data_IF_859706548505
#
_entry.id   IF_859706548505
#
_cell.length_a   1.000
_cell.length_b   1.000
_cell.length_c   1.000
_cell.angle_alpha   90.00
_cell.angle_beta   90.00
_cell.angle_gamma   90.00
#
_symmetry.space_group_name_H-M   'P 1'
#
loop_
_entity.id
_entity.type
_entity.pdbx_description
1 polymer ?
#
# COMPACT_ATOMS: atom_id res chain seq x y z
N UNK A 1 0.17 15.49 14.78
CA UNK A 1 -0.19 14.70 14.29
C UNK A 1 -1.28 14.12 15.11
N UNK A 2 -1.09 14.13 16.82
CA UNK A 2 -2.01 13.75 17.79
C UNK A 2 -3.22 14.52 17.31
N UNK A 3 -2.86 15.97 17.15
CA UNK A 3 -4.13 17.08 17.24
C UNK A 3 -4.96 16.67 16.12
N UNK A 4 -4.06 16.58 15.15
CA UNK A 4 -5.08 16.21 13.67
C UNK A 4 -5.57 15.10 13.96
N UNK A 5 -5.69 13.72 15.10
CA UNK A 5 -5.96 12.91 14.93
C UNK A 5 -7.04 12.98 15.74
N UNK A 6 -6.98 14.08 16.93
CA UNK A 6 -8.39 14.31 17.71
C UNK A 6 -9.29 15.34 16.56
N UNK A 7 -8.53 16.11 16.06
CA UNK A 7 -9.58 17.14 14.85
C UNK A 7 -10.34 16.15 13.99
N UNK A 8 -9.49 15.05 13.30
CA UNK A 8 -10.33 14.51 12.05
C UNK A 8 -11.05 13.28 13.42
N UNK A 9 -11.18 13.14 14.10
CA UNK A 9 -11.49 11.62 14.54
C UNK A 9 -11.43 10.64 14.61
N UNK A 10 -9.30 10.52 13.69
CA UNK A 10 -9.10 9.53 13.05
C UNK A 10 -9.34 8.26 13.61
N UNK A 11 -9.12 6.63 12.90
CA UNK A 11 -9.50 5.47 13.67
C UNK A 11 -7.70 5.34 13.94
N UNK A 12 -6.98 5.49 13.34
CA UNK A 12 -5.62 5.04 13.60
C UNK A 12 -4.65 6.07 13.00
N UNK A 13 -3.66 6.23 12.84
CA UNK A 13 -2.04 6.72 12.44
C UNK A 13 -1.18 5.68 11.94
N UNK A 14 -1.25 5.50 10.50
CA UNK A 14 -0.01 4.53 10.03
C UNK A 14 0.96 5.20 10.21
N UNK A 15 2.35 4.52 10.15
CA UNK A 15 3.46 4.07 10.02
C UNK A 15 4.60 3.41 9.79
N UNK A 16 5.68 3.73 8.73
CA UNK A 16 6.45 3.49 7.83
C UNK A 16 7.13 2.62 8.58
N UNK A 17 7.67 1.53 9.04
CA UNK A 17 8.90 1.20 9.83
C UNK A 17 10.44 1.53 9.32
N UNK A 18 10.51 1.17 7.86
CA UNK A 18 11.97 0.96 7.42
C UNK A 18 12.42 2.43 7.92
N UNK A 19 12.23 3.45 8.15
CA UNK A 19 13.16 4.73 8.18
C UNK A 19 12.60 4.95 9.93
N UNK A 20 12.86 4.47 10.48
CA UNK A 20 12.88 5.37 12.19
C UNK A 20 11.49 5.08 12.73
N UNK A 21 10.63 4.06 12.17
CA UNK A 21 8.89 3.79 12.83
C UNK A 21 8.65 3.44 13.92
N UNK A 22 10.59 2.91 14.58
CA UNK A 22 10.17 2.95 16.17
C UNK A 22 10.10 4.15 17.47
N UNK A 23 10.79 5.28 16.76
CA UNK A 23 11.02 6.75 17.17
C UNK A 23 9.79 7.26 16.82
N UNK A 24 8.91 7.14 15.52
CA UNK A 24 7.58 7.53 14.98
C UNK A 24 6.78 6.90 16.26
N UNK A 25 6.28 5.70 16.36
CA UNK A 25 5.74 5.83 17.32
C UNK A 25 5.49 5.55 18.78
N UNK A 26 6.87 5.47 19.54
CA UNK A 26 7.05 6.34 20.33
C UNK A 26 6.87 7.75 20.46
N UNK A 27 7.31 8.91 19.43
CA UNK A 27 6.68 9.89 20.02
C UNK A 27 5.12 10.08 19.58
N UNK A 28 4.31 9.43 18.95
CA UNK A 28 3.00 9.42 18.84
C UNK A 28 2.32 8.75 20.38
N UNK A 29 3.12 7.83 20.92
CA UNK A 29 2.56 7.74 22.39
C UNK A 29 2.77 8.36 23.33
N UNK A 30 3.90 8.77 23.16
CA UNK A 30 4.48 10.44 24.30
C UNK A 30 3.28 10.82 24.14
N UNK A 31 3.07 11.36 23.02
CA UNK A 31 2.04 12.53 22.48
C UNK A 31 1.14 12.05 23.01
N UNK A 32 0.21 11.05 22.85
CA UNK A 32 -1.11 10.66 23.15
C UNK A 32 -1.00 8.99 22.91
N UNK A 33 -1.60 8.61 24.27
CA UNK A 33 -1.23 6.92 23.77
C UNK A 33 -2.29 5.81 23.88
N UNK A 34 -3.61 7.13 23.34
CA UNK A 34 -4.54 6.52 23.14
C UNK A 34 -5.17 6.03 21.34
N UNK A 35 -4.04 7.37 20.88
CA UNK A 35 -4.29 6.98 19.48
C UNK A 35 -3.74 5.38 18.98
N UNK A 36 -4.32 4.91 18.19
CA UNK A 36 -4.10 3.58 17.52
C UNK A 36 -2.99 3.83 16.27
N UNK A 37 -1.90 3.03 17.05
CA UNK A 37 -0.93 3.04 15.57
C UNK A 37 -0.33 1.96 14.76
N UNK A 38 -0.70 1.99 13.54
CA UNK A 38 -0.69 0.88 12.82
C UNK A 38 0.77 1.08 11.69
N UNK A 39 1.50 -0.16 12.55
CA UNK A 39 2.73 -0.10 12.07
C UNK A 39 3.03 -0.80 9.98
N UNK A 40 3.02 -0.17 9.65
CA UNK A 40 3.63 -0.99 7.78
C UNK A 40 4.92 -0.77 7.57
N UNK A 41 5.02 -1.97 6.43
CA UNK A 41 6.71 -2.20 6.14
C UNK A 41 6.88 -2.09 4.89
N UNK A 42 7.21 -1.36 4.22
CA UNK A 42 7.57 -1.33 2.68
C UNK A 42 8.05 -2.82 2.04
N UNK A 43 7.80 -3.60 2.04
CA UNK A 43 8.86 -4.49 0.84
C UNK A 43 9.01 -4.83 -0.82
N UNK A 44 8.59 -3.48 -1.19
CA UNK A 44 8.55 -3.04 -2.33
C UNK A 44 8.23 -2.16 -3.12
N UNK A 45 9.13 -1.57 -4.50
CA UNK A 45 9.43 -0.23 -4.40
C UNK A 45 8.14 0.90 -3.88
N UNK A 46 8.51 1.96 -3.98
CA UNK A 46 7.50 2.77 -4.40
C UNK A 46 6.46 3.01 -5.13
N UNK A 47 6.92 2.14 -6.26
CA UNK A 47 6.18 2.92 -7.78
C UNK A 47 5.09 1.18 -7.78
N UNK A 48 5.54 0.32 -7.16
CA UNK A 48 5.27 -0.89 -7.48
C UNK A 48 4.11 -0.81 -6.37
N UNK A 49 4.10 -0.21 -5.31
CA UNK A 49 3.32 0.05 -4.44
C UNK A 49 2.06 1.24 -4.58
N UNK A 50 2.46 2.19 -5.15
CA UNK A 50 1.66 2.85 -5.94
C UNK A 50 0.41 2.42 -7.00
N UNK A 51 0.95 1.43 -7.97
CA UNK A 51 0.01 0.81 -8.87
C UNK A 51 -1.68 0.52 -8.30
N UNK A 52 -1.53 -0.49 -7.40
CA UNK A 52 -3.24 -0.83 -7.10
C UNK A 52 -3.78 0.75 -6.76
N UNK A 53 -3.31 1.93 -6.02
CA UNK A 53 -3.89 3.22 -6.22
C UNK A 53 -3.93 4.06 -7.57
N UNK A 54 -3.04 3.77 -8.14
CA UNK A 54 -3.36 4.68 -9.25
C UNK A 54 -4.94 3.95 -10.40
N UNK A 55 -5.09 2.77 -10.10
CA UNK A 55 -5.96 1.73 -10.93
C UNK A 55 -7.29 2.91 -10.50
N UNK A 56 -7.00 3.19 -8.72
CA UNK A 56 -8.33 3.47 -8.17
C UNK A 56 -8.70 5.05 -8.33
N UNK A 57 -7.66 5.58 -8.94
CA UNK A 57 -7.70 7.34 -9.57
C UNK A 57 -8.20 7.33 -11.02
N UNK A 58 -7.56 6.44 -11.63
CA UNK A 58 -8.16 5.91 -13.04
C UNK A 58 -9.73 5.96 -12.87
N UNK A 59 -10.05 4.82 -12.14
CA UNK A 59 -11.67 4.32 -12.58
C UNK A 59 -13.00 5.81 -11.29
N UNK A 60 -11.95 7.06 -11.52
CA UNK A 60 -12.53 7.81 -10.67
C UNK A 60 -12.77 7.36 -9.22
N UNK A 61 -12.96 6.58 -8.27
CA UNK A 61 -12.90 6.28 -6.52
C UNK A 61 -12.27 6.84 -5.65
N UNK A 62 -11.21 7.36 -6.22
CA UNK A 62 -10.04 8.51 -5.61
C UNK A 62 -10.32 10.46 -5.84
N UNK A 63 -10.81 10.87 -5.48
CA UNK A 63 -10.71 12.58 -6.06
C UNK A 63 -10.31 13.63 -4.56
N UNK A 64 -9.23 14.45 -4.51
CA UNK A 64 -8.77 15.10 -3.90
C UNK A 64 -10.05 16.44 -3.84
N UNK A 65 -10.19 17.21 -3.06
CA UNK A 65 -11.35 18.37 -3.19
C UNK A 65 -10.25 19.63 -2.36
N UNK A 66 -9.93 20.20 -3.58
CA UNK A 66 -8.96 21.83 -3.32
C UNK A 66 -8.00 21.12 -4.46
N UNK A 67 -6.51 22.39 -4.13
CA UNK A 67 -5.54 21.79 -4.66
C UNK A 67 -4.16 21.61 -3.79
N UNK A 68 -3.70 20.78 -4.37
CA UNK A 68 -2.90 20.01 -3.78
C UNK A 68 -1.45 20.22 -4.53
N UNK A 69 -0.65 21.31 -4.74
CA UNK A 69 -0.19 21.09 -5.60
C UNK A 69 1.48 20.71 -5.55
N UNK A 70 2.06 20.57 -4.10
CA UNK A 70 3.04 19.69 -4.35
C UNK A 70 2.74 18.38 -4.03
N UNK A 71 1.49 17.89 -3.61
CA UNK A 71 0.98 16.38 -3.66
C UNK A 71 0.77 16.02 -5.14
N UNK A 72 0.53 16.74 -6.26
CA UNK A 72 -0.24 16.94 -7.13
C UNK A 72 1.08 16.54 -8.46
N UNK A 73 2.21 17.58 -8.31
CA UNK A 73 3.41 17.11 -8.18
C UNK A 73 4.04 15.97 -7.78
N UNK A 74 3.75 15.57 -7.33
CA UNK A 74 4.92 14.28 -6.63
C UNK A 74 3.92 13.12 -6.94
N UNK A 75 2.66 13.55 -7.21
CA UNK A 75 2.05 12.24 -7.67
C UNK A 75 2.36 12.04 -9.07
N UNK A 76 2.32 13.28 -9.83
CA UNK A 76 2.37 13.11 -11.21
C UNK A 76 3.73 12.54 -11.71
N UNK A 77 5.09 12.41 -10.92
CA UNK A 77 6.18 12.15 -11.30
C UNK A 77 6.20 10.40 -11.06
N UNK A 78 5.43 9.94 -10.76
CA UNK A 78 5.10 8.11 -10.38
C UNK A 78 5.35 7.89 -11.95
N UNK A 79 5.79 6.89 -12.76
CA UNK A 79 5.51 6.31 -14.07
C UNK A 79 5.86 4.65 -13.51
N UNK A 80 5.14 3.91 -14.79
CA UNK A 80 5.78 2.74 -14.89
C UNK A 80 7.33 1.51 -14.74
N UNK A 81 7.93 2.92 -14.39
CA UNK A 81 9.94 2.20 -14.65
C UNK A 81 10.24 2.85 -13.38
N UNK A 82 9.01 3.77 -12.10
CA UNK A 82 9.67 4.37 -11.42
C UNK A 82 9.11 5.43 -10.61
N UNK A 83 10.05 6.20 -9.60
CA UNK A 83 9.31 7.98 -9.48
C UNK A 83 10.91 8.53 -10.20
N UNK A 84 10.23 9.72 -11.00
CA UNK A 84 11.26 10.49 -11.58
C UNK A 84 11.39 11.58 -10.51
N UNK A 85 11.10 12.25 -9.88
CA UNK A 85 11.42 13.24 -9.41
C UNK A 85 12.51 13.35 -8.32
N UNK A 86 12.73 14.40 -8.00
CA UNK A 86 14.50 14.58 -7.65
C UNK A 86 14.58 14.02 -6.21
N UNK A 87 13.43 14.07 -5.42
CA UNK A 87 13.30 14.24 -3.54
C UNK A 87 12.53 12.74 -3.84
N UNK A 88 12.61 12.09 -2.21
CA UNK A 88 11.26 11.61 -1.83
C UNK A 88 10.12 11.64 -1.96
N UNK A 89 9.27 10.69 -2.59
CA UNK A 89 7.83 11.33 -2.55
C UNK A 89 6.97 11.30 -1.56
N UNK A 90 7.01 12.33 -0.39
CA UNK A 90 6.81 12.28 1.01
C UNK A 90 5.58 12.53 1.34
N UNK A 91 4.98 13.11 0.53
CA UNK A 91 3.69 13.66 0.37
C UNK A 91 2.57 12.54 0.19
N UNK A 92 3.03 12.06 -1.42
CA UNK A 92 2.63 10.87 -2.07
C UNK A 92 2.65 9.65 -1.68
N UNK A 93 3.89 9.29 -1.25
CA UNK A 93 3.57 8.03 -0.34
C UNK A 93 2.77 7.44 0.95
N UNK A 94 3.10 8.96 1.67
CA UNK A 94 2.01 9.15 3.20
C UNK A 94 0.50 8.71 2.23
N UNK A 95 0.33 9.42 1.47
CA UNK A 95 -1.23 8.88 0.86
C UNK A 95 -1.19 7.55 0.43
N UNK A 96 -0.64 7.72 -0.36
CA UNK A 96 -0.31 5.70 -1.02
C UNK A 96 -0.79 5.11 0.29
N UNK A 97 -0.13 5.25 1.40
CA UNK A 97 -0.10 4.49 2.71
C UNK A 97 -1.48 4.14 3.34
N UNK A 98 -2.28 5.93 3.32
CA UNK A 98 -3.50 6.03 3.77
C UNK A 98 -4.60 5.16 2.51
N UNK A 99 -4.69 5.44 1.72
CA UNK A 99 -5.70 4.75 0.82
C UNK A 99 -5.10 2.95 0.64
N UNK A 100 -4.04 2.41 0.68
CA UNK A 100 -3.69 1.36 1.12
C UNK A 100 -4.53 1.03 2.54
N UNK A 101 -4.34 1.63 3.31
CA UNK A 101 -5.02 0.85 4.47
C UNK A 101 -6.64 1.42 4.45
N UNK A 102 -7.23 2.51 3.84
CA UNK A 102 -8.61 2.61 3.73
C UNK A 102 -9.12 1.52 2.98
N UNK A 103 -8.83 1.10 1.65
CA UNK A 103 -8.90 0.33 0.50
C UNK A 103 -8.29 -1.18 0.88
N UNK A 104 -8.16 -1.66 2.07
CA UNK A 104 -7.02 -3.31 2.25
C UNK A 104 -7.87 -3.70 1.28
N UNK A 105 -9.24 -4.15 0.98
CA UNK A 105 -9.96 -4.90 0.35
C UNK A 105 -10.21 -4.80 -1.08
N UNK A 106 -9.97 -3.69 -1.78
CA UNK A 106 -9.55 -3.52 -2.58
C UNK A 106 -8.17 -3.46 -3.46
N UNK A 107 -7.38 -3.19 -2.95
CA UNK A 107 -5.96 -3.21 -3.08
C UNK A 107 -4.98 -5.05 -2.73
N UNK A 108 -5.83 -5.64 -2.32
CA UNK A 108 -5.52 -6.94 -2.18
C UNK A 108 -5.09 -7.62 -3.62
N UNK A 109 -4.33 -7.86 -4.79
CA UNK A 109 -4.57 -9.04 -5.36
C UNK A 109 -5.32 -10.17 -4.98
N UNK A 110 -6.31 -10.64 -5.62
CA UNK A 110 -6.74 -12.29 -5.64
C UNK A 110 -5.35 -13.29 -5.62
N UNK A 111 -5.64 -13.50 -4.46
CA UNK A 111 -4.88 -14.53 -3.79
C UNK A 111 -4.93 -15.81 -5.16
N UNK A 112 -4.21 -16.20 -6.09
CA UNK A 112 -3.94 -17.48 -6.51
C UNK A 112 -3.76 -18.39 -5.52
N UNK A 113 -4.63 -18.88 -5.47
CA UNK A 113 -3.84 -20.23 -4.39
C UNK A 113 -2.87 -21.02 -4.69
N UNK A 114 -1.37 -20.83 -3.57
CA UNK A 114 -0.70 -21.56 -4.29
C UNK A 114 -0.89 -22.80 -4.53
N UNK A 115 -0.73 -23.45 -5.62
CA UNK A 115 -0.87 -24.75 -6.07
C UNK A 115 -0.22 -25.77 -4.88
N UNK A 116 -0.51 -26.52 -4.25
CA UNK A 116 0.27 -27.58 -3.21
C UNK A 116 0.85 -28.36 -4.31
N UNK A 117 2.40 -28.74 -3.69
CA UNK A 117 2.98 -30.01 -4.09
C UNK A 117 2.41 -31.31 -5.09
N UNK A 118 1.64 -31.40 -3.70
CA UNK A 118 0.80 -32.14 -4.03
C UNK A 118 -0.19 -32.39 -5.40
N UNK A 119 -0.80 -31.39 -5.24
CA UNK A 119 -1.87 -31.10 -6.32
C UNK A 119 -0.99 -31.13 -7.90
N UNK A 120 0.30 -30.58 -8.17
CA UNK A 120 0.97 -30.84 -9.35
C UNK A 120 1.54 -31.77 -9.81
N UNK A 121 1.48 -32.72 -9.03
CA UNK A 121 2.00 -34.43 -9.25
C UNK A 121 0.48 -34.57 -9.99
N UNK A 122 -0.58 -34.66 -9.52
CA UNK A 122 -1.81 -35.29 -9.97
C UNK A 122 -1.97 -34.83 -11.37
N UNK A 123 -1.37 -33.24 -11.55
CA UNK A 123 -1.94 -32.76 -13.10
C UNK A 123 -1.13 -33.75 -13.88
N UNK A 124 -0.32 -33.47 -13.49
CA UNK A 124 0.93 -34.15 -14.34
C UNK A 124 0.79 -36.00 -15.07
N UNK A 125 0.46 -36.44 -13.85
CA UNK A 125 -0.03 -37.46 -13.92
C UNK A 125 -1.07 -38.41 -14.94
N UNK A 126 -1.90 -36.94 -15.19
CA UNK A 126 -3.26 -36.89 -15.43
C UNK A 126 -3.16 -37.36 -17.32
N UNK A 127 -2.02 -36.73 -17.54
CA UNK A 127 -1.11 -36.43 -19.18
C UNK A 127 -0.83 -37.65 -19.82
N UNK A 128 -0.73 -38.75 -18.74
CA UNK A 128 0.40 -39.98 -19.40
C UNK A 128 -0.64 -41.29 -19.54
N UNK A 129 -1.73 -41.21 -19.24
CA UNK A 129 -2.70 -42.33 -19.65
C UNK A 129 -3.49 -42.29 -21.09
N UNK A 130 -2.94 -41.31 -21.65
CA UNK A 130 -3.66 -41.07 -23.32
C UNK A 130 -2.85 -42.04 -24.39
N UNK A 131 -2.04 -42.47 -24.19
CA UNK A 131 -0.76 -43.13 -24.79
C UNK A 131 -1.28 -44.63 -25.07
N UNK A 132 -2.01 -45.24 -24.15
CA UNK A 132 -1.93 -46.52 -24.55
C UNK A 132 -3.46 -47.34 -24.45
N UNK A 133 -3.96 -46.87 -25.56
CA UNK A 133 -5.36 -47.57 -26.05
C UNK A 133 -5.26 -47.44 -27.87
#
# INVERSE_FOLDING_TARGET
>A
TADLFDRHQADFVVGEANYGGAMVKFTIKVANPRIHYKKVVATRGKHVRAEPIAALYEKGKVRHVGIFSDLEDELSAFSTAGYLGEDSPNRADALIWVLTSLFAGLVKPDTVPEQTEAERYVNEGAGNLEWMG
#
